data_IF_309417604055
#
_entry.id   IF_309417604055
#
_cell.length_a   1.000
_cell.length_b   1.000
_cell.length_c   1.000
_cell.angle_alpha   90.00
_cell.angle_beta   90.00
_cell.angle_gamma   90.00
#
_symmetry.space_group_name_H-M   'P 1'
#
loop_
_entity.id
_entity.type
_entity.pdbx_description
1 polymer ?
#
# COMPACT_ATOMS: atom_id res chain seq x y z
N UNK A 1 5.10 -4.07 3.51
CA UNK A 1 6.37 -4.80 3.87
C UNK A 1 7.24 -3.99 4.70
N UNK A 2 8.50 -3.56 4.06
CA UNK A 2 9.40 -2.93 4.57
C UNK A 2 9.33 -1.73 5.51
N UNK A 3 7.84 -0.67 5.58
CA UNK A 3 7.37 -0.27 6.79
C UNK A 3 6.90 -0.31 8.33
N UNK A 4 7.01 -2.04 8.10
CA UNK A 4 6.56 -2.78 9.35
C UNK A 4 8.25 -3.60 10.12
N UNK A 5 9.11 -3.91 9.19
CA UNK A 5 10.33 -4.80 9.38
C UNK A 5 11.84 -4.38 9.27
N UNK A 6 11.97 -3.55 8.54
CA UNK A 6 12.84 -2.07 8.42
C UNK A 6 12.60 -0.65 8.95
N UNK A 7 14.31 -0.29 9.20
CA UNK A 7 13.62 1.36 9.28
C UNK A 7 13.90 1.97 7.89
N UNK A 8 13.54 3.04 7.83
CA UNK A 8 13.92 4.14 7.22
C UNK A 8 12.32 5.00 6.78
N UNK A 9 12.41 5.05 5.18
CA UNK A 9 11.56 6.08 4.34
C UNK A 9 10.40 5.18 4.65
N UNK A 10 10.37 3.73 4.66
CA UNK A 10 8.57 3.27 4.64
C UNK A 10 8.47 3.64 6.01
N UNK A 11 9.09 3.09 7.12
CA UNK A 11 8.94 3.05 8.76
C UNK A 11 8.10 4.64 9.07
N UNK A 12 9.14 5.36 8.39
CA UNK A 12 8.52 7.06 8.82
C UNK A 12 7.03 7.34 8.25
N UNK A 13 6.65 6.81 6.99
CA UNK A 13 5.13 6.98 6.42
C UNK A 13 4.39 6.62 7.50
N UNK A 14 4.70 5.27 7.73
CA UNK A 14 3.85 4.13 8.65
C UNK A 14 3.80 5.28 10.07
N UNK A 15 4.47 5.72 10.81
CA UNK A 15 4.12 5.82 11.90
C UNK A 15 3.99 7.56 12.22
N UNK A 16 4.63 8.59 11.24
CA UNK A 16 4.66 9.83 11.19
C UNK A 16 3.51 10.41 10.24
N UNK A 17 3.54 9.79 8.88
CA UNK A 17 2.60 10.11 7.80
C UNK A 17 0.96 9.51 7.71
N UNK A 18 1.01 8.37 7.91
CA UNK A 18 -0.46 7.22 7.88
C UNK A 18 -1.61 8.39 8.60
N UNK A 19 -1.10 8.95 10.16
CA UNK A 19 -2.43 9.54 10.88
C UNK A 19 -2.79 10.77 9.85
N UNK A 20 -2.25 11.43 8.79
CA UNK A 20 -2.81 12.42 8.28
C UNK A 20 -3.53 11.91 6.67
N UNK A 21 -3.13 10.73 6.49
CA UNK A 21 -3.77 9.92 5.03
C UNK A 21 -5.02 9.04 5.51
N UNK A 22 -5.93 8.89 4.77
CA UNK A 22 -6.80 7.55 4.82
C UNK A 22 -6.35 6.46 3.95
N UNK A 23 -5.99 5.34 4.90
CA UNK A 23 -5.22 4.29 3.98
C UNK A 23 -6.41 3.24 3.52
N UNK A 24 -6.42 2.77 2.12
CA UNK A 24 -6.90 1.97 1.19
C UNK A 24 -6.42 0.51 1.36
N UNK A 25 -7.26 -0.53 1.34
CA UNK A 25 -6.78 -1.92 1.67
C UNK A 25 -7.69 -2.49 1.20
N UNK A 26 -7.15 -3.93 0.72
CA UNK A 26 -8.25 -4.95 0.93
C UNK A 26 -7.86 -6.59 2.12
N UNK A 27 -9.00 -7.40 1.69
CA UNK A 27 -9.08 -8.46 2.70
C UNK A 27 -7.26 -9.23 2.23
N UNK A 28 -7.75 -9.63 1.16
CA UNK A 28 -6.54 -10.17 0.37
C UNK A 28 -4.83 -9.46 0.60
N UNK A 29 -4.90 -8.27 0.10
CA UNK A 29 -3.56 -7.89 0.82
C UNK A 29 -2.94 -7.80 2.42
N UNK A 30 -4.29 -7.70 2.89
CA UNK A 30 -3.86 -7.82 4.43
C UNK A 30 -3.61 -9.43 5.32
N UNK A 31 -4.20 -10.16 4.01
CA UNK A 31 -3.91 -11.82 4.22
C UNK A 31 -2.64 -12.12 3.64
N UNK A 32 -2.17 -11.61 2.57
CA UNK A 32 -0.96 -12.15 1.93
C UNK A 32 0.11 -10.45 2.78
N UNK A 33 -0.05 -9.57 3.33
CA UNK A 33 1.20 -9.01 3.97
C UNK A 33 1.22 -10.00 5.17
N UNK A 34 0.18 -11.41 5.96
CA UNK A 34 0.48 -11.38 6.89
C UNK A 34 1.19 -12.59 6.78
N UNK A 35 1.08 -13.72 5.64
CA UNK A 35 1.52 -14.65 5.69
C UNK A 35 3.10 -14.14 4.92
N UNK A 36 2.99 -13.73 3.97
CA UNK A 36 4.47 -12.96 3.98
C UNK A 36 5.44 -12.26 4.92
N UNK A 37 4.97 -11.88 5.99
CA UNK A 37 5.53 -11.59 7.42
C UNK A 37 5.58 -12.59 8.44
N UNK A 38 4.76 -13.62 7.72
CA UNK A 38 5.16 -15.07 8.66
C UNK A 38 6.31 -15.99 7.87
N UNK A 39 6.16 -15.81 6.41
CA UNK A 39 7.26 -16.89 5.68
C UNK A 39 8.76 -16.24 5.65
N UNK A 40 8.63 -14.69 5.30
CA UNK A 40 9.84 -14.25 4.95
C UNK A 40 10.61 -13.81 6.38
N UNK A 41 9.84 -13.50 7.39
CA UNK A 41 10.50 -12.81 8.54
C UNK A 41 10.08 -13.67 9.77
N UNK A 42 9.64 -14.96 9.62
CA UNK A 42 9.32 -15.79 10.98
C UNK A 42 8.59 -14.98 12.18
N UNK A 43 8.18 -13.74 11.69
CA UNK A 43 7.11 -12.85 12.22
C UNK A 43 5.60 -13.14 12.56
N UNK A 44 5.05 -13.20 13.63
CA UNK A 44 3.57 -13.24 13.58
C UNK A 44 3.08 -11.76 13.91
N UNK A 45 1.97 -11.97 12.92
CA UNK A 45 1.30 -10.85 12.97
C UNK A 45 0.55 -10.15 14.10
N UNK A 46 0.21 -10.87 14.74
CA UNK A 46 -0.02 -10.44 16.18
C UNK A 46 0.75 -10.15 16.87
N UNK A 47 2.06 -10.30 17.23
CA UNK A 47 3.06 -9.72 17.89
C UNK A 47 3.70 -8.55 17.17
N UNK A 48 2.98 -7.78 16.09
CA UNK A 48 3.48 -6.76 15.84
C UNK A 48 2.59 -5.29 15.53
N UNK A 49 3.08 -4.62 16.44
CA UNK A 49 1.88 -3.34 17.46
C UNK A 49 1.79 -2.16 15.70
N UNK A 50 2.94 -2.28 14.88
CA UNK A 50 2.52 -1.38 13.82
C UNK A 50 1.40 -1.90 12.83
N UNK A 51 1.70 -3.53 12.62
CA UNK A 51 0.68 -3.88 11.59
C UNK A 51 -0.80 -3.77 12.12
N UNK A 52 -0.88 -4.10 13.39
CA UNK A 52 -2.14 -3.47 14.35
C UNK A 52 -2.45 -2.48 13.78
N UNK A 53 -1.90 -1.24 14.13
CA UNK A 53 -2.27 0.21 13.54
C UNK A 53 -2.43 0.43 12.09
N UNK A 54 -1.42 -0.02 11.41
CA UNK A 54 -2.13 -0.35 9.83
C UNK A 54 -3.52 -0.89 9.79
N UNK A 55 -3.82 -1.91 10.08
CA UNK A 55 -4.62 -2.57 9.86
C UNK A 55 -6.13 -1.65 10.99
N UNK A 56 -5.99 -1.32 11.80
CA UNK A 56 -7.07 -0.33 12.88
C UNK A 56 -7.27 1.41 11.94
N UNK A 57 -6.41 1.42 11.36
CA UNK A 57 -6.15 2.46 10.55
C UNK A 57 -6.41 2.48 8.85
N UNK A 58 -6.91 1.25 8.58
CA UNK A 58 -6.93 1.52 7.28
C UNK A 58 -8.37 1.14 6.51
N UNK A 59 -9.23 1.59 5.78
CA UNK A 59 -10.58 1.44 5.45
C UNK A 59 -10.39 -0.36 4.33
N UNK A 60 -10.82 -1.41 4.76
CA UNK A 60 -11.32 -2.63 4.07
C UNK A 60 -11.85 -2.42 2.96
N UNK A 61 -11.96 -2.60 1.58
CA UNK A 61 -12.49 -3.15 0.65
C UNK A 61 -12.75 -3.76 0.08
N UNK A 62 -13.35 -4.30 -0.72
CA UNK A 62 -13.55 -5.21 -1.53
C UNK A 62 -14.08 -5.00 -2.81
N UNK A 63 -12.53 -4.62 -3.54
CA UNK A 63 -12.92 -4.17 -4.93
C UNK A 63 -13.41 -5.05 -5.60
N UNK A 64 -13.77 -4.68 -6.87
CA UNK A 64 -14.77 -5.45 -7.76
C UNK A 64 -12.76 -5.89 -9.21
N UNK A 65 -12.63 -7.17 -9.69
CA UNK A 65 -11.89 -7.46 -10.73
C UNK A 65 -12.35 -6.15 -11.70
N UNK A 66 -10.51 -6.02 -12.24
CA UNK A 66 -10.50 -4.54 -13.05
C UNK A 66 -11.21 -5.72 -14.26
N UNK A 67 -12.10 -4.55 -15.33
CA UNK A 67 -12.69 -5.39 -16.71
C UNK A 67 -11.98 -5.96 -17.23
N UNK A 68 -10.09 -5.60 -17.68
CA UNK A 68 -9.01 -6.00 -18.52
C UNK A 68 -8.22 -6.01 -17.52
N UNK A 69 -7.05 -6.74 -17.41
CA UNK A 69 -5.83 -7.03 -17.19
C UNK A 69 -5.27 -5.83 -17.33
N UNK A 70 -4.35 -4.77 -16.35
CA UNK A 70 -3.92 -3.77 -16.64
C UNK A 70 -2.19 -4.28 -16.52
N UNK A 71 -1.75 -4.93 -15.46
CA UNK A 71 -0.52 -5.37 -15.10
C UNK A 71 0.14 -6.77 -15.63
N UNK A 72 1.27 -6.92 -15.70
CA UNK A 72 1.51 -8.95 -15.83
C UNK A 72 1.22 -9.62 -15.39
N UNK A 73 1.05 -8.51 -13.80
CA UNK A 73 1.15 -9.12 -12.39
C UNK A 73 -0.43 -9.49 -11.83
N UNK A 74 -1.19 -10.14 -12.14
CA UNK A 74 -2.59 -10.27 -11.26
C UNK A 74 -2.29 -9.40 -10.02
N UNK A 75 -1.40 -9.69 -9.09
CA UNK A 75 -1.98 -8.95 -7.60
C UNK A 75 -0.99 -7.28 -7.85
N UNK A 76 -0.71 -7.14 -8.76
CA UNK A 76 -0.90 -5.36 -8.81
C UNK A 76 -1.94 -4.58 -9.63
N UNK A 77 -2.72 -5.67 -10.20
CA UNK A 77 -4.14 -5.28 -10.71
C UNK A 77 -5.19 -5.44 -9.80
N UNK A 78 -4.98 -6.43 -8.61
CA UNK A 78 -5.57 -5.51 -7.23
C UNK A 78 -5.26 -4.47 -6.61
N UNK A 79 -4.10 -4.15 -6.36
CA UNK A 79 -4.04 -2.51 -6.28
C UNK A 79 -4.41 -1.62 -7.09
N UNK A 80 -4.71 -1.89 -8.58
CA UNK A 80 -5.67 -0.84 -8.74
C UNK A 80 -6.67 -0.67 -8.91
N UNK A 81 -7.36 -2.33 -8.48
CA UNK A 81 -9.01 -2.24 -8.52
C UNK A 81 -9.10 -1.39 -7.01
N UNK A 82 -8.24 -1.68 -6.05
CA UNK A 82 -8.59 -1.32 -4.86
C UNK A 82 -8.65 0.25 -4.92
N UNK A 83 -7.76 1.02 -5.69
CA UNK A 83 -7.35 2.32 -5.67
C UNK A 83 -8.80 2.95 -6.52
N UNK A 84 -9.26 1.94 -7.60
CA UNK A 84 -10.13 2.37 -8.06
C UNK A 84 -11.87 2.29 -7.25
N UNK A 85 -11.73 1.64 -6.23
CA UNK A 85 -12.86 1.19 -5.68
C UNK A 85 -13.09 2.32 -4.41
N UNK A 86 -12.45 2.66 -4.01
CA UNK A 86 -11.54 3.60 -2.68
C UNK A 86 -11.39 4.68 -3.47
N UNK A 87 -11.53 5.02 -4.95
CA UNK A 87 -10.87 6.69 -5.67
C UNK A 87 -9.90 7.15 -4.78
N UNK A 88 -8.76 5.90 -4.79
CA UNK A 88 -7.41 6.45 -3.87
C UNK A 88 -6.88 7.88 -5.03
N UNK A 89 -6.52 8.80 -3.92
CA UNK A 89 -5.54 10.02 -4.76
C UNK A 89 -3.90 9.27 -5.41
N UNK A 90 -3.33 8.23 -4.27
CA UNK A 90 -1.92 7.86 -4.29
C UNK A 90 -1.90 6.33 -4.19
N UNK A 91 -1.60 5.63 -5.23
CA UNK A 91 -1.28 4.12 -4.51
C UNK A 91 0.48 4.22 -4.45
N UNK A 92 0.81 3.95 -3.61
CA UNK A 92 2.10 3.95 -2.93
C UNK A 92 2.79 2.65 -2.94
N UNK A 93 3.56 2.49 -3.71
CA UNK A 93 4.69 1.14 -4.14
C UNK A 93 5.99 1.09 -4.40
N UNK A 94 6.35 -0.19 -4.33
CA UNK A 94 8.18 -0.15 -4.28
C UNK A 94 8.43 -0.90 -5.91
N UNK A 95 7.19 -1.40 -6.18
CA UNK A 95 7.20 -2.17 -7.88
C UNK A 95 7.26 -1.46 -8.60
N UNK A 96 8.66 -1.45 -9.66
CA UNK A 96 8.92 -1.11 -10.79
C UNK A 96 8.20 -0.97 -11.89
N UNK A 97 7.65 -2.05 -12.00
CA UNK A 97 6.58 -2.11 -13.12
C UNK A 97 5.68 -1.04 -13.11
N UNK A 98 4.57 -1.98 -11.83
CA UNK A 98 3.67 -0.39 -11.26
C UNK A 98 3.91 1.10 -11.34
N UNK A 99 5.54 1.51 -10.82
CA UNK A 99 5.99 3.00 -10.75
C UNK A 99 5.74 3.21 -12.37
N UNK A 100 6.05 2.28 -13.36
CA UNK A 100 6.05 2.55 -14.96
C UNK A 100 4.87 3.30 -15.56
N UNK A 101 3.62 3.22 -15.02
CA UNK A 101 2.91 3.63 -15.02
C UNK A 101 2.24 4.95 -14.81
N UNK A 102 2.83 5.30 -13.67
CA UNK A 102 3.18 6.66 -13.59
C UNK A 102 2.02 7.48 -12.54
N UNK A 103 0.71 7.03 -13.24
CA UNK A 103 -0.85 7.52 -13.05
C UNK A 103 -1.49 6.27 -13.64
N UNK A 104 -2.40 5.84 -13.18
CA UNK A 104 -3.58 4.73 -13.24
C UNK A 104 -5.32 6.15 -13.29
N UNK A 105 -5.51 5.99 -14.31
CA UNK A 105 -7.12 6.48 -14.34
C UNK A 105 -7.47 7.45 -12.90
N UNK A 106 -6.42 8.46 -13.24
CA UNK A 106 -6.50 9.49 -12.17
C UNK A 106 -5.83 9.35 -10.71
N UNK A 107 -5.54 8.35 -10.30
CA UNK A 107 -4.74 7.55 -9.23
C UNK A 107 -3.35 7.88 -9.36
N UNK A 108 -2.57 8.71 -8.82
CA UNK A 108 -0.53 8.74 -9.08
C UNK A 108 -0.02 7.85 -8.27
N UNK A 109 1.05 6.46 -9.14
CA UNK A 109 1.48 5.89 -8.70
C UNK A 109 2.76 6.28 -8.23
N UNK A 110 3.17 6.59 -6.72
CA UNK A 110 4.63 6.90 -5.91
C UNK A 110 5.11 6.13 -5.44
N UNK A 111 6.45 6.19 -5.38
CA UNK A 111 7.72 5.21 -4.53
C UNK A 111 7.55 5.98 -3.28
N UNK A 112 7.69 5.20 -2.31
CA UNK A 112 8.19 5.68 -0.79
C UNK A 112 9.37 7.23 -1.24
N UNK A 113 9.51 6.91 -1.61
CA UNK A 113 10.60 8.69 -1.64
C UNK A 113 9.98 9.78 -2.34
N UNK A 114 9.18 9.36 -3.58
CA UNK A 114 8.47 10.07 -4.11
C UNK A 114 7.21 10.89 -3.66
N UNK A 115 6.45 9.74 -2.43
CA UNK A 115 5.13 10.12 -1.62
C UNK A 115 5.69 11.04 -0.35
N UNK A 116 6.89 10.82 0.02
CA UNK A 116 7.38 11.57 1.40
C UNK A 116 7.98 13.00 0.73
N UNK A 117 8.65 13.02 -0.25
CA UNK A 117 8.71 14.89 -1.25
C UNK A 117 7.53 14.98 -1.61
N UNK A 118 6.40 14.42 -2.49
CA UNK A 118 5.09 14.82 -2.86
C UNK A 118 4.54 15.77 -1.19
N UNK A 119 4.37 15.14 -0.36
CA UNK A 119 3.76 15.61 1.03
C UNK A 119 4.64 17.00 1.97
N UNK A 120 5.93 16.70 1.57
CA UNK A 120 6.49 18.03 2.38
C UNK A 120 6.53 18.96 0.87
N UNK A 121 6.28 19.20 -0.14
CA UNK A 121 5.70 19.94 -1.05
C UNK A 121 4.16 20.41 -0.81
N UNK A 122 3.20 19.69 -0.05
CA UNK A 122 1.96 20.05 0.25
C UNK A 122 1.85 20.81 1.54
N UNK A 123 3.17 21.62 2.25
CA UNK A 123 2.89 21.98 3.40
C UNK A 123 3.43 23.65 3.12
#
# INVERSE_FOLDING_TARGET
>A
MAGLVAEGVCRDIVKRRLPACELLTSRVLLDELGEKMREKFGLDPKNLPLLQIYQDSATVLKPKSLRKPVCRDPDDDELLAIALAGKAEIILTGDKDLLTLKQFQGTRILSPRQFVEWMDRQK
#
